data_IF_593210916590
#
_entry.id   IF_593210916590
#
_cell.length_a   1.000
_cell.length_b   1.000
_cell.length_c   1.000
_cell.angle_alpha   90.00
_cell.angle_beta   90.00
_cell.angle_gamma   90.00
#
_symmetry.space_group_name_H-M   'P 1'
#
loop_
_entity.id
_entity.type
_entity.pdbx_description
1 polymer ?
#
# COMPACT_ATOMS: atom_id res chain seq x y z
N UNK A 1 17.59 9.94 -13.13
CA UNK A 1 16.27 9.66 -13.89
C UNK A 1 15.85 8.65 -13.87
N UNK A 2 14.80 7.56 -12.94
CA UNK A 2 14.47 6.50 -13.35
C UNK A 2 13.05 6.46 -14.07
N UNK A 3 12.67 5.88 -15.04
CA UNK A 3 10.89 5.96 -15.21
C UNK A 3 10.42 4.58 -14.57
N UNK A 4 11.07 4.31 -14.11
CA UNK A 4 10.09 2.45 -13.87
C UNK A 4 11.42 2.39 -12.46
N UNK A 5 9.99 2.23 -11.29
CA UNK A 5 9.97 1.36 -10.26
C UNK A 5 9.56 -0.11 -10.41
N UNK A 6 11.03 -0.61 -9.77
CA UNK A 6 10.62 -2.12 -9.99
C UNK A 6 10.35 -2.55 -8.50
N UNK A 7 9.10 -2.95 -7.72
CA UNK A 7 8.24 -3.69 -6.59
C UNK A 7 8.51 -4.79 -6.65
N UNK A 8 8.94 -5.96 -5.82
CA UNK A 8 9.42 -7.20 -6.03
C UNK A 8 8.36 -7.76 -5.52
N UNK A 9 7.56 -9.21 -5.66
CA UNK A 9 6.64 -9.86 -5.35
C UNK A 9 7.22 -10.39 -4.03
N UNK A 10 6.41 -10.23 -2.61
CA UNK A 10 6.01 -10.64 -1.39
C UNK A 10 6.31 -12.40 -1.41
N UNK A 11 7.25 -12.96 -1.00
CA UNK A 11 6.53 -14.66 -1.00
C UNK A 11 7.49 -15.17 0.61
N UNK A 12 6.38 -16.00 1.46
CA UNK A 12 6.11 -17.09 1.89
C UNK A 12 7.62 -17.80 1.88
N UNK A 13 9.20 -17.91 1.78
CA UNK A 13 10.16 -18.92 1.61
C UNK A 13 10.90 -18.61 -0.03
N UNK A 14 11.75 -19.75 -0.22
CA UNK A 14 12.48 -19.95 -1.74
C UNK A 14 11.79 -20.84 -2.26
N UNK A 15 10.59 -21.41 -2.17
CA UNK A 15 9.88 -22.17 -2.93
C UNK A 15 8.20 -22.03 -3.27
N UNK A 16 7.95 -20.75 -3.17
CA UNK A 16 6.60 -20.37 -3.45
C UNK A 16 6.85 -19.63 -4.87
N UNK A 17 6.78 -19.83 -6.04
CA UNK A 17 6.63 -19.53 -6.83
C UNK A 17 5.47 -18.80 -6.64
N UNK A 18 5.47 -17.34 -6.37
CA UNK A 18 4.50 -16.29 -6.75
C UNK A 18 4.91 -15.80 -8.28
N UNK A 19 3.11 -15.72 -8.96
CA UNK A 19 2.90 -15.29 -10.20
C UNK A 19 4.13 -14.17 -10.58
N UNK A 20 5.16 -14.03 -10.78
CA UNK A 20 5.99 -12.62 -11.08
C UNK A 20 5.51 -12.03 -12.03
N UNK A 21 4.38 -11.06 -11.72
CA UNK A 21 4.50 -9.85 -12.94
C UNK A 21 4.76 -8.65 -12.24
N UNK A 22 5.54 -8.09 -12.42
CA UNK A 22 6.22 -6.96 -11.77
C UNK A 22 5.04 -5.72 -11.99
N UNK A 23 4.33 -5.03 -11.04
CA UNK A 23 3.45 -3.78 -11.02
C UNK A 23 4.54 -2.71 -11.43
N UNK A 24 4.02 -2.44 -12.79
CA UNK A 24 4.18 -0.86 -12.91
C UNK A 24 4.33 0.28 -12.74
N UNK A 25 5.04 0.86 -11.35
CA UNK A 25 4.71 2.02 -10.74
C UNK A 25 5.05 3.12 -11.88
N UNK A 26 4.36 4.18 -12.57
CA UNK A 26 4.91 5.32 -12.71
C UNK A 26 5.05 6.44 -12.13
N UNK A 27 6.50 7.06 -12.08
CA UNK A 27 7.18 7.34 -10.78
C UNK A 27 6.04 8.71 -10.01
N UNK A 28 5.83 9.47 -11.15
CA UNK A 28 4.87 10.76 -10.91
C UNK A 28 3.41 10.63 -11.33
N UNK A 29 2.59 11.11 -10.24
CA UNK A 29 1.09 11.87 -10.84
C UNK A 29 0.92 12.80 -11.64
N UNK A 30 1.48 13.71 -11.02
CA UNK A 30 1.41 14.61 -12.01
C UNK A 30 1.63 14.58 -13.27
N UNK A 31 2.96 14.41 -13.70
CA UNK A 31 3.27 13.98 -15.09
C UNK A 31 2.64 12.84 -15.59
N UNK A 32 1.88 11.58 -15.06
CA UNK A 32 1.02 10.61 -15.53
C UNK A 32 -0.18 11.28 -15.82
N UNK A 33 -1.00 11.95 -14.80
CA UNK A 33 -2.03 12.50 -15.50
C UNK A 33 -2.34 13.42 -16.34
N UNK A 34 -0.79 14.51 -16.46
CA UNK A 34 -0.60 15.23 -17.86
C UNK A 34 -0.56 14.65 -19.15
N UNK A 35 -0.06 13.57 -19.09
CA UNK A 35 0.40 12.18 -19.90
C UNK A 35 -1.01 11.44 -20.45
N UNK A 36 -1.70 11.56 -19.42
CA UNK A 36 -3.13 10.64 -19.95
C UNK A 36 -4.42 12.06 -20.25
N UNK A 37 -4.31 13.06 -20.11
CA UNK A 37 -5.03 14.14 -20.05
C UNK A 37 -6.37 14.13 -18.97
N UNK A 38 -5.50 13.81 -18.05
CA UNK A 38 -6.45 13.63 -17.25
C UNK A 38 -6.64 14.86 -16.43
N UNK A 39 -7.49 15.99 -16.61
CA UNK A 39 -8.03 17.31 -15.04
C UNK A 39 -8.82 16.45 -13.77
N UNK A 40 -8.86 17.12 -13.13
CA UNK A 40 -9.72 17.44 -12.00
C UNK A 40 -11.27 16.72 -12.35
N UNK A 41 -11.43 17.23 -13.44
CA UNK A 41 -13.06 17.18 -13.70
C UNK A 41 -12.93 15.73 -14.80
N UNK A 42 -12.43 15.31 -15.10
CA UNK A 42 -12.04 13.55 -15.11
C UNK A 42 -11.61 13.10 -13.56
N UNK A 43 -11.24 13.45 -13.06
CA UNK A 43 -10.69 12.57 -11.62
C UNK A 43 -11.99 12.20 -11.03
N UNK A 44 -12.20 13.59 -10.30
CA UNK A 44 -13.71 13.63 -9.25
C UNK A 44 -14.63 12.66 -10.16
N UNK A 45 -15.32 11.82 -11.14
CA UNK A 45 -16.64 11.00 -11.14
C UNK A 45 -15.81 9.72 -11.20
N UNK A 46 -14.54 9.59 -11.74
CA UNK A 46 -13.85 8.10 -12.15
C UNK A 46 -13.55 7.86 -10.73
N UNK A 47 -13.90 7.09 -9.83
CA UNK A 47 -13.35 7.03 -8.79
C UNK A 47 -12.40 5.74 -8.73
N UNK A 48 -12.71 4.98 -9.70
CA UNK A 48 -11.63 3.50 -9.64
C UNK A 48 -10.26 4.29 -10.39
N UNK A 49 -9.86 5.39 -11.00
CA UNK A 49 -9.09 5.93 -11.46
C UNK A 49 -8.29 6.14 -10.83
N UNK A 50 -9.15 7.57 -9.96
CA UNK A 50 -8.76 8.27 -8.64
C UNK A 50 -8.36 6.90 -7.46
N UNK A 51 -8.94 6.10 -7.56
CA UNK A 51 -8.83 4.91 -6.58
C UNK A 51 -6.75 4.45 -7.06
N UNK A 52 -6.84 4.21 -8.19
CA UNK A 52 -5.82 3.53 -8.82
C UNK A 52 -4.09 4.98 -8.57
N UNK A 53 -4.68 6.08 -8.68
CA UNK A 53 -3.58 7.09 -8.17
C UNK A 53 -3.26 7.42 -7.22
N UNK A 54 -3.94 7.21 -5.93
CA UNK A 54 -4.26 7.24 -5.04
C UNK A 54 -3.10 6.14 -4.14
N UNK A 55 -3.65 4.95 -4.78
CA UNK A 55 -2.88 3.80 -4.55
C UNK A 55 -1.40 3.91 -4.95
N UNK A 56 -0.63 4.48 -6.16
CA UNK A 56 0.64 4.56 -6.99
C UNK A 56 1.19 5.89 -5.86
N UNK A 57 0.51 7.19 -5.87
CA UNK A 57 0.95 8.15 -4.86
C UNK A 57 1.16 7.33 -3.69
N UNK A 58 0.90 6.43 -3.07
CA UNK A 58 0.73 6.13 -1.29
C UNK A 58 2.18 5.39 -1.41
N UNK A 59 2.20 4.69 -2.65
CA UNK A 59 3.29 3.73 -2.50
C UNK A 59 4.83 4.20 -2.54
N UNK A 60 4.51 5.49 -4.12
CA UNK A 60 5.41 6.39 -4.05
C UNK A 60 6.21 7.32 -3.03
N UNK A 61 5.17 7.54 -2.09
CA UNK A 61 5.37 7.85 -0.43
C UNK A 61 6.37 7.59 0.06
N UNK A 62 5.33 6.49 0.23
CA UNK A 62 6.01 4.82 1.21
C UNK A 62 7.79 4.62 0.53
N UNK A 63 8.30 4.59 -0.45
CA UNK A 63 9.18 4.47 -1.10
C UNK A 63 9.98 5.48 -0.62
N UNK A 64 9.59 6.71 -1.16
CA UNK A 64 10.51 8.21 -0.80
C UNK A 64 11.24 8.12 1.02
N UNK A 65 10.10 7.65 1.97
CA UNK A 65 10.05 7.63 2.92
C UNK A 65 11.05 6.73 3.66
N UNK A 66 11.18 5.69 3.11
CA UNK A 66 11.94 4.23 3.20
C UNK A 66 13.68 5.07 3.00
N UNK A 67 13.61 5.61 2.34
CA UNK A 67 15.48 5.89 1.90
C UNK A 67 15.75 7.21 2.94
N UNK A 68 14.78 7.65 3.70
CA UNK A 68 15.74 8.51 4.71
C UNK A 68 14.93 8.27 5.98
N UNK A 69 14.16 6.80 6.14
CA UNK A 69 13.38 6.55 7.59
C UNK A 69 14.78 5.62 8.35
N UNK A 70 14.75 5.70 9.55
CA UNK A 70 16.21 4.95 10.28
C UNK A 70 15.68 3.71 10.19
N UNK A 71 14.22 3.59 10.02
CA UNK A 71 13.63 2.44 10.01
C UNK A 71 13.78 1.64 8.95
N UNK A 72 14.62 0.65 8.45
CA UNK A 72 14.96 -0.48 7.92
C UNK A 72 14.13 -1.25 7.34
N UNK A 73 13.36 -1.24 5.93
CA UNK A 73 12.30 -2.63 5.27
C UNK A 73 12.45 -2.31 4.15
N UNK A 74 12.26 -3.35 3.09
CA UNK A 74 11.89 -3.35 2.54
C UNK A 74 10.37 -3.41 1.28
N UNK A 75 9.93 -2.50 0.18
CA UNK A 75 9.22 -2.10 -0.07
C UNK A 75 8.50 -3.60 -1.23
N UNK A 76 7.46 -4.46 -0.94
CA UNK A 76 7.13 -5.25 -1.91
C UNK A 76 5.35 -5.14 -2.12
N UNK A 77 4.94 -5.78 -3.61
CA UNK A 77 3.15 -6.20 -3.80
C UNK A 77 3.44 -7.70 -2.73
N UNK A 78 1.79 -7.52 -2.79
CA UNK A 78 1.74 -8.92 -2.11
C UNK A 78 0.10 -9.67 -3.25
N UNK A 79 -0.09 -10.40 -3.80
CA UNK A 79 -1.41 -11.59 -4.24
C UNK A 79 -0.84 -12.57 -4.04
N UNK A 80 -1.99 -13.46 -3.44
CA UNK A 80 -2.20 -14.84 -3.03
C UNK A 80 -2.82 -15.52 -4.33
N UNK A 81 -2.67 -16.99 -3.99
CA UNK A 81 -3.56 -17.87 -4.72
C UNK A 81 -5.48 -17.41 -5.00
N UNK A 82 -6.38 -16.85 -4.42
CA UNK A 82 -6.89 -16.58 -4.45
C UNK A 82 -7.55 -15.28 -5.07
N UNK A 83 -6.15 -14.81 -5.62
CA UNK A 83 -6.48 -13.13 -6.11
C UNK A 83 -6.38 -12.29 -5.57
N UNK A 84 -6.62 -12.60 -3.87
CA UNK A 84 -6.40 -11.37 -3.05
C UNK A 84 -5.22 -10.46 -2.95
N UNK A 85 -5.13 -9.59 -3.38
CA UNK A 85 -4.16 -8.52 -3.43
C UNK A 85 -3.85 -7.41 -1.79
N UNK A 86 -3.12 -6.82 -1.70
CA UNK A 86 -2.47 -5.88 -0.74
C UNK A 86 -1.07 -4.98 -1.38
N UNK A 87 -1.52 -3.89 -1.53
CA UNK A 87 -1.13 -2.45 -2.42
C UNK A 87 0.65 -2.32 -1.95
N UNK A 88 0.92 -2.73 -0.79
CA UNK A 88 2.27 -2.69 -0.48
C UNK A 88 2.23 -3.24 0.83
N UNK A 89 3.89 -3.89 1.11
CA UNK A 89 3.91 -4.77 1.79
C UNK A 89 5.27 -3.90 2.15
N UNK A 90 5.47 -4.56 3.54
CA UNK A 90 6.95 -3.95 4.08
C UNK A 90 7.60 -5.02 5.11
N UNK A 91 8.58 -4.97 4.47
CA UNK A 91 9.43 -6.39 5.40
C UNK A 91 10.69 -5.78 5.86
N UNK A 92 10.99 -6.21 7.25
CA UNK A 92 11.93 -5.46 7.81
C UNK A 92 13.21 -7.02 7.77
N UNK A 93 14.49 -6.47 7.93
CA UNK A 93 15.48 -7.44 8.13
C UNK A 93 15.34 -8.26 9.26
N UNK A 94 14.50 -8.51 10.58
CA UNK A 94 14.13 -9.30 11.32
C UNK A 94 13.16 -10.43 10.84
N UNK A 95 12.48 -10.01 9.77
CA UNK A 95 11.26 -10.41 9.10
C UNK A 95 9.70 -10.15 9.06
N UNK A 96 9.70 -9.19 10.33
CA UNK A 96 8.17 -8.62 10.44
C UNK A 96 7.75 -8.34 9.41
N UNK A 97 6.66 -8.00 9.10
CA UNK A 97 6.11 -8.07 7.95
C UNK A 97 4.83 -6.56 8.40
N UNK A 98 4.82 -5.57 7.80
CA UNK A 98 3.26 -5.01 7.44
C UNK A 98 2.47 -4.84 6.36
N UNK A 99 1.69 -4.07 6.65
CA UNK A 99 0.54 -4.11 5.18
C UNK A 99 -0.14 -3.15 4.82
N UNK A 100 -0.34 -2.53 3.72
CA UNK A 100 -0.80 -1.26 3.63
C UNK A 100 -1.47 -1.04 2.35
N UNK A 101 -2.77 -1.13 2.53
CA UNK A 101 -3.86 -1.08 1.52
C UNK A 101 -4.43 0.21 1.69
N UNK A 102 -4.41 1.05 -0.01
CA UNK A 102 -5.74 2.20 0.34
C UNK A 102 -7.17 2.11 -0.36
N UNK A 103 -7.49 3.28 -0.26
CA UNK A 103 -8.90 3.37 -0.52
C UNK A 103 -9.46 4.79 -0.49
N UNK A 104 -9.10 5.17 -1.79
CA UNK A 104 -10.53 6.20 -2.13
C UNK A 104 -11.69 6.88 -1.92
N UNK A 105 -11.92 6.74 -0.22
CA UNK A 105 -13.41 6.73 0.65
C UNK A 105 -12.54 7.34 1.65
N UNK A 106 -14.18 8.14 1.91
CA UNK A 106 -14.28 9.25 3.22
C UNK A 106 -14.39 7.78 4.65
N UNK A 107 -14.60 6.82 4.11
CA UNK A 107 -15.49 5.57 5.33
C UNK A 107 -14.71 4.42 4.57
N UNK A 108 -14.41 3.55 5.71
CA UNK A 108 -13.59 2.14 5.70
C UNK A 108 -14.66 0.84 6.40
N UNK A 109 -14.67 0.08 5.59
CA UNK A 109 -15.06 -1.30 6.49
C UNK A 109 -14.56 -2.75 6.54
N UNK A 110 -14.97 -3.25 7.28
CA UNK A 110 -14.51 -4.78 7.36
C UNK A 110 -13.80 -5.44 6.17
N UNK A 111 -14.64 -5.43 5.29
CA UNK A 111 -13.87 -6.11 4.08
C UNK A 111 -13.29 -5.12 3.33
N UNK A 112 -12.88 -3.96 3.23
CA UNK A 112 -11.37 -3.29 3.17
C UNK A 112 -10.08 -3.69 3.47
N UNK A 113 -10.45 -4.76 4.71
CA UNK A 113 -9.13 -5.45 5.35
C UNK A 113 -8.89 -6.70 4.84
N UNK A 114 -9.76 -7.39 3.94
CA UNK A 114 -9.55 -8.51 3.47
C UNK A 114 -7.91 -8.90 3.01
N UNK A 115 -7.24 -8.23 2.81
CA UNK A 115 -6.43 -8.45 2.29
C UNK A 115 -5.01 -8.50 3.32
N UNK A 116 -5.32 -7.64 4.15
CA UNK A 116 -4.52 -7.35 5.21
C UNK A 116 -4.91 -8.71 5.91
N UNK A 117 -5.64 -9.35 5.98
CA UNK A 117 -6.38 -10.38 6.66
C UNK A 117 -5.41 -11.97 6.46
N UNK A 118 -5.51 -11.57 4.76
CA UNK A 118 -5.02 -12.80 3.87
C UNK A 118 -3.35 -12.40 4.44
N UNK A 119 -2.73 -11.39 4.52
CA UNK A 119 -1.15 -11.22 4.48
C UNK A 119 -0.62 -11.61 6.14
N UNK A 120 -2.12 -11.24 6.82
CA UNK A 120 -1.76 -11.50 8.35
C UNK A 120 -1.85 -13.32 8.61
N UNK A 121 -2.65 -13.97 7.98
CA UNK A 121 -2.42 -15.14 7.97
C UNK A 121 -1.51 -15.90 7.14
N UNK A 122 -0.94 -14.91 6.12
CA UNK A 122 0.48 -15.62 5.57
C UNK A 122 1.53 -15.74 6.22
N UNK A 123 1.37 -14.66 7.20
CA UNK A 123 2.51 -13.88 7.34
C UNK A 123 2.96 -14.11 8.79
N UNK A 124 1.65 -15.01 9.58
CA UNK A 124 1.93 -15.64 10.78
C UNK A 124 2.16 -14.62 11.66
N UNK A 125 3.09 -15.19 13.13
CA UNK A 125 3.81 -14.24 13.87
C UNK A 125 4.67 -13.34 13.72
N UNK A 126 5.20 -13.35 12.14
CA UNK A 126 5.68 -11.70 11.59
C UNK A 126 4.82 -10.99 11.37
N UNK A 127 3.76 -11.40 11.30
CA UNK A 127 2.49 -10.11 11.05
C UNK A 127 2.65 -8.56 12.24
N UNK A 128 3.27 -7.78 12.14
CA UNK A 128 3.11 -6.57 13.01
C UNK A 128 2.27 -5.24 12.99
N UNK A 129 1.77 -5.46 11.78
CA UNK A 129 0.25 -4.21 11.67
C UNK A 129 -0.10 -4.41 9.88
N UNK A 130 -1.24 -4.07 9.83
CA UNK A 130 -2.29 -4.14 8.54
C UNK A 130 -2.88 -2.15 8.50
N UNK A 131 -2.34 -1.67 7.77
CA UNK A 131 -3.03 -0.29 7.90
C UNK A 131 -4.27 -0.10 6.33
N UNK A 132 -5.28 -0.09 6.33
CA UNK A 132 -6.40 0.80 5.47
C UNK A 132 -5.65 2.61 5.24
N UNK A 133 -4.96 2.74 4.41
CA UNK A 133 -5.25 4.52 4.04
C UNK A 133 -6.21 4.92 3.84
N UNK A 134 -6.95 6.03 4.31
CA UNK A 134 -8.26 6.62 3.45
C UNK A 134 -8.24 8.18 3.65
N UNK A 135 -9.22 8.16 2.86
CA UNK A 135 -9.64 10.04 2.65
C UNK A 135 -10.44 10.91 3.71
N UNK A 136 -10.54 10.08 4.71
CA UNK A 136 -11.49 10.49 6.06
C UNK A 136 -10.06 11.11 7.04
N UNK A 137 -10.69 11.21 8.24
CA UNK A 137 -9.88 12.31 9.31
C UNK A 137 -9.86 11.36 10.60
N UNK A 138 -10.20 10.56 10.77
CA UNK A 138 -9.17 9.84 12.08
C UNK A 138 -9.04 8.51 11.83
N UNK A 139 -8.29 8.31 13.43
CA UNK A 139 -7.36 6.39 13.32
C UNK A 139 -8.67 6.17 13.87
N UNK A 140 -8.99 5.00 12.81
CA UNK A 140 -9.96 3.78 13.67
C UNK A 140 -9.61 2.35 13.45
N UNK A 141 -9.37 1.67 14.89
CA UNK A 141 -8.97 0.04 14.88
C UNK A 141 -10.37 -0.55 14.40
N UNK A 142 -9.43 -1.53 13.57
CA UNK A 142 -10.27 -2.84 12.71
C UNK A 142 -9.99 -4.21 13.46
N UNK A 143 -9.43 -4.71 14.65
CA UNK A 143 -8.93 -5.65 14.67
C UNK A 143 -7.93 -5.52 15.53
N UNK A 144 -7.06 -7.00 16.00
CA UNK A 144 -5.69 -7.02 16.47
C UNK A 144 -5.16 -6.98 15.57
N UNK A 145 -3.69 -5.95 15.54
CA UNK A 145 -2.53 -5.33 14.44
C UNK A 145 -3.63 -4.63 13.30
N UNK A 146 -5.10 -4.22 13.38
CA UNK A 146 -5.19 -3.72 11.76
C UNK A 146 -5.87 -2.34 12.14
N UNK A 147 -5.63 -1.38 11.39
CA UNK A 147 -6.04 0.28 11.56
C UNK A 147 -6.55 0.71 10.56
N UNK A 148 -7.54 1.39 10.23
CA UNK A 148 -7.90 2.54 9.24
C UNK A 148 -7.04 3.97 9.87
N UNK A 149 -6.16 4.42 8.54
CA UNK A 149 -5.30 5.55 8.87
C UNK A 149 -5.63 7.09 8.11
N UNK A 150 -5.81 8.22 8.53
CA UNK A 150 -6.24 9.18 7.73
C UNK A 150 -5.02 9.45 6.35
N UNK A 151 -4.73 9.69 5.55
CA UNK A 151 -3.96 9.85 3.67
C UNK A 151 -2.68 10.73 5.19
N UNK A 152 -3.34 12.22 5.45
CA UNK A 152 -2.75 12.57 6.79
C UNK A 152 -1.62 12.37 7.37
N UNK A 153 -1.96 11.00 7.79
CA UNK A 153 -1.08 10.27 8.45
C UNK A 153 0.56 9.64 8.18
N UNK A 154 0.56 9.76 6.72
CA UNK A 154 1.52 9.56 6.21
C UNK A 154 2.85 10.55 6.22
N UNK A 155 2.44 12.00 6.83
CA UNK A 155 3.35 12.73 7.07
C UNK A 155 3.47 13.31 8.92
N UNK A 156 2.14 12.76 9.09
CA UNK A 156 2.25 13.00 10.87
C UNK A 156 3.22 11.98 11.69
N UNK A 157 4.15 13.16 11.73
CA UNK A 157 5.65 12.48 12.69
C UNK A 157 4.55 11.97 14.06
N UNK A 158 4.49 10.87 14.43
CA UNK A 158 4.29 9.93 15.48
C UNK A 158 4.92 10.83 16.48
N UNK A 159 4.09 11.76 17.77
CA UNK A 159 4.62 11.89 18.82
C UNK A 159 3.36 11.45 19.65
N UNK A 160 3.37 10.32 19.74
CA UNK A 160 2.25 9.42 20.70
C UNK A 160 3.26 8.74 21.62
#
# INVERSE_FOLDING_TARGET
MYLLHYQPAWATGYTKKVTRSPGTLLNDTGPAAHLINVDEARLRPDRKLLGRFLETFVVLELSKQLGWSEVRARLHHFRDYANVEVDAVLERPDGSVAGVEVKAAASVTAKDFAGLKALQTESGQRFARGVVVYLGENAVPFGEKLWALPMTALWGTGRA
#
